data_IF_936171995672
#
_entry.id   IF_936171995672
#
_cell.length_a   1.000
_cell.length_b   1.000
_cell.length_c   1.000
_cell.angle_alpha   90.00
_cell.angle_beta   90.00
_cell.angle_gamma   90.00
#
_symmetry.space_group_name_H-M   'P 1'
#
loop_
_entity.id
_entity.type
_entity.pdbx_description
1 polymer ?
#
# COMPACT_ATOMS: atom_id res chain seq x y z
N UNK A 1 -61.26 2.03 17.61
CA UNK A 1 -60.39 1.51 18.15
C UNK A 1 -60.19 2.33 19.64
N UNK A 2 -59.87 1.03 20.68
CA UNK A 2 -60.28 2.11 21.96
C UNK A 2 -58.88 2.34 22.21
N UNK A 3 -58.66 3.98 22.45
CA UNK A 3 -57.84 4.81 22.74
C UNK A 3 -56.91 4.54 23.95
N UNK A 4 -56.52 3.48 24.93
CA UNK A 4 -56.03 3.06 25.44
C UNK A 4 -55.64 1.41 25.21
N UNK A 5 -55.85 0.65 24.33
CA UNK A 5 -55.25 -0.66 23.06
C UNK A 5 -54.31 0.30 22.69
N UNK A 6 -54.88 1.21 22.10
CA UNK A 6 -53.67 2.20 21.04
C UNK A 6 -52.11 2.45 21.38
N UNK A 7 -51.87 3.04 23.08
CA UNK A 7 -51.02 3.17 23.73
C UNK A 7 -50.68 1.95 24.18
N UNK A 8 -51.04 0.70 24.31
CA UNK A 8 -50.40 -0.76 25.03
C UNK A 8 -49.52 -0.78 24.15
N UNK A 9 -50.27 -0.99 22.82
CA UNK A 9 -49.50 -1.33 21.26
C UNK A 9 -48.06 -0.78 20.90
N UNK A 10 -48.65 0.65 20.86
CA UNK A 10 -47.52 1.10 20.86
C UNK A 10 -46.14 1.43 21.55
N UNK A 11 -46.92 1.03 23.30
CA UNK A 11 -45.60 0.81 24.01
C UNK A 11 -44.96 -0.80 23.82
N UNK A 12 -45.61 -1.68 23.28
CA UNK A 12 -44.92 -2.63 22.80
C UNK A 12 -44.40 -2.89 21.71
N UNK A 13 -44.60 -2.13 20.63
CA UNK A 13 -43.97 -1.48 19.25
C UNK A 13 -42.85 -1.23 19.94
N UNK A 14 -42.62 -0.17 20.17
CA UNK A 14 -41.22 0.60 20.95
C UNK A 14 -40.57 -0.13 21.68
N UNK A 15 -40.91 -1.69 22.60
CA UNK A 15 -40.20 -2.06 23.17
C UNK A 15 -39.14 -3.16 22.45
N UNK A 16 -40.17 -3.57 21.60
CA UNK A 16 -39.48 -4.74 20.40
C UNK A 16 -38.21 -3.63 19.76
N UNK A 17 -38.34 -2.02 19.37
CA UNK A 17 -37.52 -1.69 18.75
C UNK A 17 -35.85 -1.69 19.70
N UNK A 18 -35.86 -1.77 21.07
CA UNK A 18 -34.96 -1.29 21.87
C UNK A 18 -34.07 -2.76 22.27
N UNK A 19 -34.53 -3.38 21.74
CA UNK A 19 -34.09 -5.12 21.73
C UNK A 19 -33.34 -5.30 20.72
N UNK A 20 -33.38 -4.77 19.75
CA UNK A 20 -32.04 -4.65 18.09
C UNK A 20 -30.91 -4.29 18.26
N UNK A 21 -30.72 -3.18 19.02
CA UNK A 21 -29.48 -2.90 19.12
C UNK A 21 -28.29 -3.91 20.27
N UNK A 22 -27.81 -4.44 19.69
CA UNK A 22 -27.00 -5.19 19.64
C UNK A 22 -25.59 -4.00 19.32
N UNK A 23 -25.54 -3.38 20.37
CA UNK A 23 -23.98 -2.79 19.97
C UNK A 23 -23.26 -3.88 20.48
N UNK A 24 -22.97 -4.46 19.32
CA UNK A 24 -21.17 -5.52 19.36
C UNK A 24 -20.46 -4.31 19.96
N UNK A 25 -20.08 -3.93 21.06
CA UNK A 25 -19.01 -3.40 21.53
C UNK A 25 -17.81 -4.31 21.27
N UNK A 26 -17.30 -4.92 20.46
CA UNK A 26 -16.39 -5.49 20.43
C UNK A 26 -15.37 -4.51 20.56
N UNK A 27 -14.58 -4.83 21.57
CA UNK A 27 -13.43 -4.38 22.06
C UNK A 27 -12.53 -4.77 21.29
N UNK A 28 -12.37 -5.72 20.41
CA UNK A 28 -11.34 -5.80 19.49
C UNK A 28 -11.03 -4.26 18.19
N UNK A 29 -10.10 -3.53 18.70
CA UNK A 29 -10.12 -2.64 17.59
C UNK A 29 -9.50 -3.24 16.46
N UNK A 30 -10.30 -3.08 15.19
CA UNK A 30 -10.07 -3.65 13.86
C UNK A 30 -8.01 -4.00 13.75
N UNK A 31 -7.95 -4.65 13.29
CA UNK A 31 -6.48 -4.97 12.88
C UNK A 31 -6.17 -4.08 11.95
N UNK A 32 -6.74 -3.33 11.05
CA UNK A 32 -6.41 -2.96 9.92
C UNK A 32 -7.43 -1.36 10.33
N UNK A 33 -7.76 -0.99 11.37
CA UNK A 33 -7.63 0.54 12.11
C UNK A 33 -6.81 1.93 12.04
N UNK A 34 -7.08 3.20 11.31
CA UNK A 34 -6.29 3.94 11.05
C UNK A 34 -5.51 3.46 9.92
N UNK A 35 -6.10 2.57 8.80
CA UNK A 35 -4.89 1.75 8.21
C UNK A 35 -4.05 3.09 7.16
N UNK A 36 -4.87 3.88 7.18
CA UNK A 36 -4.83 4.95 5.78
C UNK A 36 -3.58 6.06 6.77
N UNK A 37 -3.67 6.55 7.68
CA UNK A 37 -2.80 7.13 8.66
C UNK A 37 -1.43 6.83 8.35
N UNK A 38 -1.60 5.21 9.52
CA UNK A 38 -0.50 4.70 9.60
C UNK A 38 0.59 4.49 7.95
N UNK A 39 -0.33 3.98 6.60
CA UNK A 39 0.55 4.04 5.62
C UNK A 39 1.40 4.95 5.33
N UNK A 40 0.47 6.27 5.17
CA UNK A 40 0.92 7.42 5.10
C UNK A 40 1.95 7.58 5.79
N UNK A 41 2.02 7.77 7.23
CA UNK A 41 3.14 7.72 8.59
C UNK A 41 4.35 6.80 8.12
N UNK A 42 4.06 5.59 7.50
CA UNK A 42 5.17 4.71 7.60
C UNK A 42 5.81 4.95 6.15
N UNK A 43 5.26 5.24 5.03
CA UNK A 43 5.56 5.93 3.57
C UNK A 43 6.35 7.10 3.75
N UNK A 44 6.09 7.97 4.24
CA UNK A 44 6.45 9.27 5.00
C UNK A 44 8.32 9.42 5.81
N UNK A 45 7.96 8.05 6.70
CA UNK A 45 8.97 7.82 7.40
C UNK A 45 10.31 7.07 6.61
N UNK A 46 9.70 5.97 6.10
CA UNK A 46 10.94 5.58 5.22
C UNK A 46 11.60 6.12 4.25
N UNK A 47 10.35 7.53 3.31
CA UNK A 47 11.24 8.30 2.84
C UNK A 47 11.97 9.17 3.15
N UNK A 48 11.86 9.71 4.11
CA UNK A 48 12.65 10.61 4.93
C UNK A 48 14.13 9.96 5.43
N UNK A 49 14.03 8.35 5.49
CA UNK A 49 15.29 7.95 6.17
C UNK A 49 15.90 7.48 4.86
N UNK A 50 15.62 7.13 3.63
CA UNK A 50 15.90 7.11 2.43
C UNK A 50 16.47 8.12 2.23
N UNK A 51 16.16 9.37 2.16
CA UNK A 51 16.89 10.72 1.36
C UNK A 51 18.28 10.83 2.48
N UNK A 52 17.74 10.56 4.18
CA UNK A 52 18.69 11.22 4.84
C UNK A 52 20.10 9.82 4.46
N UNK A 53 19.76 8.69 4.38
CA UNK A 53 20.78 7.67 3.57
C UNK A 53 21.23 7.27 2.70
N UNK A 54 21.02 7.91 1.71
CA UNK A 54 21.31 8.49 0.46
C UNK A 54 21.60 7.29 -0.25
N UNK A 55 21.88 7.53 -2.09
CA UNK A 55 22.28 6.11 -3.01
C UNK A 55 23.54 5.78 -2.52
N UNK A 56 24.68 6.62 -1.71
CA UNK A 56 25.89 5.57 -0.98
C UNK A 56 25.69 4.78 -0.56
N UNK A 57 24.34 4.49 0.44
CA UNK A 57 24.06 3.48 1.03
C UNK A 57 22.72 2.52 0.26
N UNK A 58 23.11 2.58 -0.59
CA UNK A 58 21.81 1.64 -1.55
C UNK A 58 20.57 1.79 -1.34
N UNK A 59 20.13 3.27 -0.55
CA UNK A 59 18.97 3.90 -0.66
C UNK A 59 18.49 5.04 -1.86
N UNK A 60 17.86 4.72 -3.16
CA UNK A 60 17.23 5.10 -3.76
C UNK A 60 15.38 5.51 -4.15
N UNK A 61 15.44 7.01 -4.23
CA UNK A 61 13.67 7.40 -4.55
C UNK A 61 13.79 7.53 -6.03
N UNK A 62 13.12 6.81 -6.37
CA UNK A 62 12.72 6.59 -7.64
C UNK A 62 11.43 7.04 -7.97
N UNK A 63 11.19 8.26 -8.85
CA UNK A 63 9.48 8.85 -9.37
C UNK A 63 9.10 7.59 -10.10
N UNK A 64 7.78 7.54 -9.93
CA UNK A 64 6.92 6.80 -10.50
C UNK A 64 6.99 6.98 -11.77
N UNK A 65 7.28 5.75 -12.64
CA UNK A 65 7.76 5.58 -14.02
C UNK A 65 6.30 6.58 -15.07
N UNK A 66 5.22 6.71 -14.66
CA UNK A 66 4.18 7.70 -15.78
C UNK A 66 4.65 8.95 -15.54
N UNK A 67 5.41 9.45 -14.32
CA UNK A 67 6.17 10.41 -14.30
C UNK A 67 7.77 10.96 -14.88
N UNK A 68 8.45 9.54 -15.67
CA UNK A 68 9.30 9.82 -16.14
C UNK A 68 9.78 10.22 -17.40
N UNK A 69 11.04 10.99 -17.20
CA UNK A 69 11.18 12.06 -18.40
C UNK A 69 10.42 13.26 -18.44
N UNK A 70 9.52 13.44 -17.11
CA UNK A 70 8.78 14.96 -17.11
C UNK A 70 9.74 15.97 -16.09
N UNK A 71 9.82 16.82 -17.63
CA UNK A 71 11.51 17.71 -17.08
C UNK A 71 9.93 18.95 -16.75
N UNK A 72 10.13 19.63 -15.13
CA UNK A 72 9.06 20.10 -14.57
C UNK A 72 9.03 21.68 -15.51
N UNK A 73 10.33 22.17 -16.44
CA UNK A 73 10.36 23.40 -16.99
C UNK A 73 9.60 23.70 -18.65
N UNK A 74 9.49 22.53 -19.15
CA UNK A 74 9.53 22.33 -20.31
C UNK A 74 7.93 21.80 -20.96
N UNK A 75 7.19 21.22 -19.67
CA UNK A 75 5.94 20.66 -20.03
C UNK A 75 4.78 21.84 -20.90
N UNK A 76 3.90 21.37 -21.82
CA UNK A 76 3.36 22.68 -22.29
C UNK A 76 1.58 21.99 -22.02
N UNK A 77 0.51 22.56 -22.30
CA UNK A 77 -0.78 22.50 -21.54
C UNK A 77 -1.03 22.01 -23.26
N UNK A 78 -2.29 21.64 -23.19
CA UNK A 78 -3.26 21.72 -25.01
C UNK A 78 -3.04 22.90 -25.67
N UNK A 79 -2.88 23.73 -24.85
CA UNK A 79 -2.90 25.50 -25.47
C UNK A 79 -1.25 25.73 -25.73
N UNK A 80 -0.45 24.87 -25.54
CA UNK A 80 1.15 25.45 -25.55
C UNK A 80 1.63 26.24 -24.47
N UNK A 81 0.85 26.54 -23.40
CA UNK A 81 1.44 27.11 -22.49
C UNK A 81 2.17 26.80 -21.37
N UNK A 82 3.22 27.02 -20.75
CA UNK A 82 4.17 26.43 -19.94
C UNK A 82 3.91 26.08 -18.54
N UNK A 83 3.91 24.77 -18.36
CA UNK A 83 2.67 24.18 -16.61
C UNK A 83 4.24 23.63 -16.15
N UNK A 84 4.24 24.20 -14.91
CA UNK A 84 4.94 23.43 -13.71
C UNK A 84 4.19 22.45 -13.00
N UNK A 85 4.97 20.95 -13.37
CA UNK A 85 4.54 19.73 -12.47
C UNK A 85 4.76 19.66 -11.14
N UNK A 86 3.80 19.34 -10.43
CA UNK A 86 3.99 19.47 -8.87
C UNK A 86 3.95 17.97 -8.69
N UNK A 87 4.26 17.86 -8.17
CA UNK A 87 4.72 15.95 -7.41
C UNK A 87 4.61 15.41 -5.95
N UNK A 88 3.92 14.71 -5.81
CA UNK A 88 4.02 14.63 -4.37
C UNK A 88 4.64 13.34 -4.33
N UNK A 89 5.23 13.40 -2.58
CA UNK A 89 5.70 12.57 -2.10
C UNK A 89 5.61 11.43 -2.21
N UNK A 90 4.09 10.57 -2.37
CA UNK A 90 3.51 9.54 -2.55
C UNK A 90 3.43 8.95 -4.66
N UNK A 91 3.92 9.95 -5.13
CA UNK A 91 4.29 9.76 -6.80
C UNK A 91 5.99 9.06 -6.52
N UNK A 92 6.28 8.89 -6.00
CA UNK A 92 8.01 7.65 -5.75
C UNK A 92 7.79 6.69 -4.78
N UNK A 93 8.39 5.74 -5.34
CA UNK A 93 9.13 4.65 -4.94
C UNK A 93 10.08 4.25 -4.50
N UNK A 94 10.08 3.68 -2.94
CA UNK A 94 11.63 3.86 -1.97
C UNK A 94 11.97 2.37 -2.44
N UNK A 95 13.50 2.11 -2.74
CA UNK A 95 14.27 1.06 -3.29
C UNK A 95 15.39 0.84 -1.79
N UNK A 96 15.45 0.21 -1.22
CA UNK A 96 17.03 -0.44 -0.78
C UNK A 96 17.80 -1.62 -1.35
N UNK A 97 18.73 -1.19 -1.85
CA UNK A 97 19.21 -2.77 -2.67
C UNK A 97 20.47 -3.14 -1.70
N UNK A 98 19.90 -4.30 -1.36
CA UNK A 98 20.70 -5.07 -0.24
C UNK A 98 22.13 -6.21 -0.83
N UNK A 99 21.93 -6.03 -2.17
CA UNK A 99 22.86 -6.23 -2.84
C UNK A 99 23.11 -6.64 -4.68
N UNK A 100 23.93 -5.77 -5.45
CA UNK A 100 24.01 -5.28 -6.29
C UNK A 100 24.38 -6.79 -7.33
N UNK A 101 23.68 -7.19 -8.57
CA UNK A 101 23.71 -8.15 -9.35
C UNK A 101 24.99 -7.61 -10.19
N UNK A 102 25.53 -8.53 -10.91
CA UNK A 102 26.89 -8.14 -12.16
C UNK A 102 25.69 -7.85 -13.61
N UNK A 103 24.33 -8.02 -13.27
CA UNK A 103 23.51 -7.99 -14.69
C UNK A 103 23.98 -6.16 -15.64
N UNK A 104 24.67 -6.21 -16.72
CA UNK A 104 24.32 -5.06 -17.20
C UNK A 104 23.02 -4.01 -18.17
N UNK A 105 22.28 -5.09 -18.34
CA UNK A 105 21.00 -5.06 -19.14
C UNK A 105 19.56 -4.77 -18.09
N UNK A 106 19.05 -3.74 -17.99
CA UNK A 106 17.87 -3.39 -17.53
C UNK A 106 16.71 -3.71 -18.32
N UNK A 107 15.68 -5.17 -17.72
CA UNK A 107 14.59 -5.49 -18.79
C UNK A 107 13.77 -4.58 -18.76
N UNK A 108 12.92 -4.21 -20.38
CA UNK A 108 11.96 -3.63 -20.75
C UNK A 108 10.43 -4.07 -20.97
N UNK A 109 9.72 -3.17 -20.73
CA UNK A 109 8.00 -3.66 -20.32
C UNK A 109 7.82 -4.83 -20.83
N UNK A 110 8.01 -5.09 -22.30
CA UNK A 110 8.11 -6.61 -23.13
C UNK A 110 8.82 -7.47 -22.67
N UNK A 111 9.81 -7.68 -22.38
CA UNK A 111 10.79 -8.57 -21.99
C UNK A 111 10.37 -9.37 -20.98
N UNK A 112 10.78 -10.40 -20.74
CA UNK A 112 10.08 -11.90 -20.09
C UNK A 112 11.40 -12.02 -18.62
N UNK A 113 10.89 -11.53 -17.50
CA UNK A 113 11.96 -12.05 -16.50
C UNK A 113 11.36 -13.36 -15.58
N UNK A 114 12.50 -13.28 -14.88
CA UNK A 114 11.85 -14.57 -13.62
C UNK A 114 12.50 -13.88 -12.24
N UNK A 115 11.70 -13.86 -11.24
CA UNK A 115 11.97 -13.20 -10.01
C UNK A 115 11.06 -14.11 -9.47
N UNK A 116 11.72 -14.10 -7.78
CA UNK A 116 11.71 -14.26 -6.69
C UNK A 116 11.45 -13.34 -5.69
N UNK A 117 9.79 -12.96 -5.42
CA UNK A 117 9.55 -11.82 -4.54
C UNK A 117 8.65 -12.61 -3.53
N UNK A 118 8.18 -11.44 -2.29
CA UNK A 118 7.54 -11.84 -1.46
C UNK A 118 6.79 -10.49 -0.92
N UNK A 119 5.65 -10.10 -1.19
CA UNK A 119 4.46 -9.09 -0.83
C UNK A 119 4.31 -9.17 0.50
N UNK A 120 4.37 -8.02 1.59
CA UNK A 120 3.40 -7.80 2.87
C UNK A 120 2.97 -6.43 2.84
N UNK A 121 1.78 -6.21 3.73
CA UNK A 121 1.70 -5.48 4.31
C UNK A 121 2.54 -4.53 5.44
N UNK A 122 2.85 -3.59 5.68
CA UNK A 122 3.13 -2.97 7.12
C UNK A 122 2.96 -3.81 8.58
N UNK A 123 3.73 -3.79 9.57
CA UNK A 123 3.36 -4.60 10.19
C UNK A 123 2.14 -3.89 11.14
N UNK A 124 1.37 -5.11 11.86
CA UNK A 124 0.53 -4.83 12.41
C UNK A 124 0.25 -5.70 13.89
N UNK A 125 -0.44 -5.44 14.92
CA UNK A 125 -0.88 -6.22 15.75
C UNK A 125 -0.59 -7.85 16.04
N UNK A 126 -1.64 -8.62 15.02
CA UNK A 126 -1.37 -9.92 14.83
C UNK A 126 -0.34 -10.20 13.24
N UNK A 127 0.47 -8.92 12.99
CA UNK A 127 1.30 -9.13 12.11
C UNK A 127 2.51 -8.57 12.39
N UNK A 128 2.91 -9.29 13.28
CA UNK A 128 4.28 -8.09 13.78
C UNK A 128 5.41 -7.86 12.32
N UNK A 129 5.17 -8.80 11.86
CA UNK A 129 6.50 -9.13 10.53
C UNK A 129 5.64 -8.38 8.93
N UNK A 130 3.94 -7.98 9.18
CA UNK A 130 3.51 -7.94 8.19
C UNK A 130 2.85 -8.81 7.13
N UNK A 131 1.55 -8.71 7.50
CA UNK A 131 1.23 -10.05 6.77
C UNK A 131 1.31 -10.38 5.24
N UNK A 132 2.05 -11.58 4.97
CA UNK A 132 2.41 -11.91 3.55
C UNK A 132 0.95 -12.24 2.61
N UNK A 133 0.51 -11.47 1.94
CA UNK A 133 -0.27 -11.59 0.72
C UNK A 133 -0.13 -12.24 -0.08
N UNK A 134 1.37 -12.39 -0.79
CA UNK A 134 1.88 -13.35 -2.35
C UNK A 134 3.69 -13.50 -1.91
N UNK A 135 3.62 -14.54 -2.33
CA UNK A 135 5.09 -15.13 -2.18
C UNK A 135 5.34 -16.44 -3.29
N UNK A 136 6.39 -15.83 -3.53
CA UNK A 136 7.23 -17.13 -4.49
C UNK A 136 8.66 -18.31 -3.59
N UNK A 137 8.61 -18.20 -2.48
CA UNK A 137 9.02 -18.96 -1.39
C UNK A 137 9.12 -18.39 -0.12
N UNK A 138 9.37 -19.46 0.50
CA UNK A 138 9.16 -19.63 1.80
C UNK A 138 10.33 -19.60 2.98
N UNK A 139 10.07 -18.96 3.83
CA UNK A 139 11.34 -19.04 5.17
C UNK A 139 12.18 -17.51 4.42
N UNK A 140 13.78 -17.89 4.75
CA UNK A 140 14.71 -17.00 4.29
C UNK A 140 15.12 -17.06 2.55
N UNK A 141 15.19 -16.12 1.82
CA UNK A 141 15.48 -16.24 0.68
C UNK A 141 16.36 -16.87 0.46
N UNK A 142 16.67 -17.99 -0.78
CA UNK A 142 18.23 -18.69 -1.10
C UNK A 142 18.05 -18.87 -2.24
N UNK A 143 18.98 -18.65 -3.50
CA UNK A 143 19.09 -18.72 -4.77
C UNK A 143 19.11 -20.08 -5.18
N UNK A 144 19.47 -21.01 -4.56
CA UNK A 144 20.13 -22.39 -4.39
C UNK A 144 18.41 -23.04 -4.75
N UNK A 145 17.20 -22.90 -3.94
CA UNK A 145 16.04 -23.47 -3.62
C UNK A 145 15.16 -22.70 -3.93
N UNK A 146 15.46 -21.71 -4.46
CA UNK A 146 14.32 -20.43 -4.77
C UNK A 146 13.11 -21.26 -6.32
N UNK A 147 12.08 -21.05 -6.22
CA UNK A 147 11.36 -21.57 -7.44
C UNK A 147 10.62 -20.16 -8.17
N UNK A 148 11.66 -19.34 -8.84
CA UNK A 148 11.17 -18.31 -9.51
C UNK A 148 9.83 -18.30 -10.27
N UNK A 149 8.97 -17.21 -10.05
CA UNK A 149 7.92 -16.64 -11.13
C UNK A 149 7.97 -16.02 -12.62
N UNK A 150 7.85 -16.79 -13.51
CA UNK A 150 7.86 -16.22 -14.51
C UNK A 150 7.02 -15.47 -15.22
N UNK A 151 7.11 -13.70 -15.75
CA UNK A 151 6.24 -12.92 -15.89
C UNK A 151 6.82 -11.86 -17.17
N UNK A 152 5.89 -11.03 -17.58
CA UNK A 152 6.44 -10.05 -18.54
C UNK A 152 6.71 -8.98 -17.34
N UNK A 153 8.07 -8.00 -18.01
CA UNK A 153 8.61 -7.18 -16.54
C UNK A 153 7.30 -5.88 -16.23
N UNK A 154 6.33 -5.63 -17.12
CA UNK A 154 5.07 -5.14 -17.04
C UNK A 154 4.26 -5.03 -16.42
N UNK A 155 4.10 -6.58 -15.94
CA UNK A 155 2.89 -7.15 -15.30
C UNK A 155 1.77 -8.14 -15.29
#
# INVERSE_FOLDING_TARGET
MNLKSLKYFFFLMMAVITLSSCSEDDDNVSEYANWQERNEQAFADTLAYARKMGEANGWYVYKNWTFENQTPTLNKDQNGNLVTLTYKDCDNIIVHVLQKGEGKTSPILTDSVQVSYRGRFIPTKNYTEGYVFDQSFTGTFDAATANPTRSVAGG
#
